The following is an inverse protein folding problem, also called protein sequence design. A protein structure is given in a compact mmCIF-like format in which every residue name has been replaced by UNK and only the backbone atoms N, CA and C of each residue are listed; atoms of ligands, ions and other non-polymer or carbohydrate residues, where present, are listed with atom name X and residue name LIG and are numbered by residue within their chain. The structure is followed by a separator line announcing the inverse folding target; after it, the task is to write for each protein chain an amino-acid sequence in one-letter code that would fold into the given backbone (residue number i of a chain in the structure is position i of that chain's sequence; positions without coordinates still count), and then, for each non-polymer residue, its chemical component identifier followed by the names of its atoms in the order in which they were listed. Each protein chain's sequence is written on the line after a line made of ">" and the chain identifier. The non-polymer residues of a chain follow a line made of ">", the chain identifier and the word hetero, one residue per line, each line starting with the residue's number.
data_IF_656336529637
#
_entry.id   IF_656336529637
#
_cell.length_a   1.000
_cell.length_b   1.000
_cell.length_c   1.000
_cell.angle_alpha   90.00
_cell.angle_beta   90.00
_cell.angle_gamma   90.00
#
_symmetry.space_group_name_H-M   'P 1'
#
loop_
_entity.id
_entity.type
_entity.pdbx_description
1 polymer ?
#
# COMPACT_ATOMS: atom_id res chain seq x y z
N UNK A 1 18.56 -11.84 0.93
CA UNK A 1 19.95 -12.31 -0.60
C UNK A 1 19.38 -11.50 -1.75
N UNK A 2 18.41 -10.89 -1.62
CA UNK A 2 18.09 -10.28 -3.74
C UNK A 2 18.61 -9.21 -3.35
N UNK A 3 19.49 -7.85 -2.53
CA UNK A 3 19.80 -7.43 -2.75
C UNK A 3 21.80 -7.21 -2.81
N UNK A 4 22.02 -7.93 -2.21
CA UNK A 4 23.52 -8.80 -2.73
C UNK A 4 23.23 -9.11 -3.65
N UNK A 5 22.34 -9.90 -4.16
CA UNK A 5 22.85 -10.06 -6.12
C UNK A 5 22.02 -9.41 -6.72
N UNK A 6 22.28 -7.59 -6.36
CA UNK A 6 22.09 -6.71 -7.02
C UNK A 6 20.87 -5.93 -7.71
N UNK A 7 19.69 -6.98 -6.70
CA UNK A 7 18.22 -6.63 -7.63
C UNK A 7 17.95 -5.11 -6.76
N UNK A 8 17.43 -4.47 -8.01
CA UNK A 8 16.69 -3.11 -7.66
C UNK A 8 15.35 -3.12 -7.35
N UNK A 9 14.75 -4.03 -7.36
CA UNK A 9 13.69 -4.12 -6.17
C UNK A 9 13.56 -5.62 -6.78
N UNK A 10 12.82 -5.83 -5.67
CA UNK A 10 11.97 -7.45 -5.50
C UNK A 10 10.39 -7.15 -4.50
N UNK A 11 9.65 -8.25 -4.96
CA UNK A 11 8.42 -8.31 -4.36
C UNK A 11 8.36 -8.71 -2.65
N UNK A 12 8.20 -7.72 -1.81
CA UNK A 12 8.31 -8.13 -0.54
C UNK A 12 6.47 -8.56 0.29
N UNK A 13 5.74 -8.66 -0.52
CA UNK A 13 4.40 -8.76 -0.10
C UNK A 13 3.80 -7.35 0.43
N UNK A 14 2.82 -7.93 1.00
CA UNK A 14 1.85 -6.74 1.46
C UNK A 14 1.71 -7.01 2.75
N UNK A 15 2.31 -7.52 3.87
CA UNK A 15 2.42 -7.21 5.06
C UNK A 15 1.46 -7.67 5.78
N UNK A 16 0.36 -8.40 5.09
CA UNK A 16 -1.09 -9.03 5.48
C UNK A 16 -2.08 -7.71 4.91
N UNK A 17 -1.92 -7.04 4.37
CA UNK A 17 -3.05 -6.01 3.87
C UNK A 17 -3.63 -5.84 2.35
N UNK A 18 -3.06 -7.47 1.68
CA UNK A 18 -3.34 -8.09 0.44
C UNK A 18 -3.74 -9.17 0.36
N UNK A 19 -4.11 -9.97 -0.29
CA UNK A 19 -4.35 -11.32 -0.66
C UNK A 19 -3.59 -12.23 -0.12
N UNK A 20 -2.33 -12.15 -0.47
CA UNK A 20 -1.17 -13.07 0.11
C UNK A 20 -1.35 -13.27 1.34
N UNK A 21 -0.55 -14.18 2.14
CA UNK A 21 -0.20 -14.60 3.57
C UNK A 21 1.42 -13.52 3.89
N UNK A 22 0.96 -13.13 4.68
CA UNK A 22 1.69 -11.83 5.18
C UNK A 22 1.72 -11.30 6.80
N UNK A 23 2.22 -10.98 7.38
CA UNK A 23 2.37 -10.68 8.80
C UNK A 23 3.03 -8.62 8.32
N UNK A 24 2.15 -7.78 9.69
CA UNK A 24 2.60 -6.61 9.40
C UNK A 24 4.28 -6.39 9.82
N UNK A 25 4.39 -7.24 10.66
CA UNK A 25 6.27 -7.57 10.29
C UNK A 25 7.04 -7.29 9.96
N UNK A 26 6.35 -7.85 8.37
CA UNK A 26 7.26 -7.65 7.34
C UNK A 26 7.32 -6.68 6.60
N UNK A 27 7.32 -5.60 7.13
CA UNK A 27 7.69 -4.24 7.10
C UNK A 27 9.69 -4.53 7.54
N UNK A 28 9.69 -5.10 8.38
CA UNK A 28 10.90 -5.55 8.73
C UNK A 28 12.22 -5.60 7.31
N UNK A 29 11.74 -6.52 6.75
CA UNK A 29 11.98 -7.28 5.44
C UNK A 29 12.24 -5.64 4.90
N UNK A 30 11.16 -5.19 4.44
CA UNK A 30 11.56 -3.78 3.59
C UNK A 30 13.07 -2.60 4.63
N UNK A 31 12.62 -2.57 5.77
CA UNK A 31 13.72 -1.91 6.55
C UNK A 31 15.30 -2.14 5.91
N UNK A 32 15.02 -4.20 6.19
CA UNK A 32 16.34 -4.77 5.90
C UNK A 32 17.05 -4.39 4.25
N UNK A 33 16.14 -3.98 3.28
CA UNK A 33 16.86 -4.02 1.92
C UNK A 33 16.57 -2.32 1.56
N UNK A 34 16.59 -1.51 2.08
CA UNK A 34 16.48 0.34 2.09
C UNK A 34 17.57 0.68 2.80
N UNK A 35 17.40 0.50 4.13
CA UNK A 35 18.39 1.30 5.27
C UNK A 35 19.95 0.68 4.87
N UNK A 36 20.68 1.47 5.57
CA UNK A 36 22.16 1.29 5.42
C UNK A 36 22.26 0.22 6.86
N UNK A 37 21.82 0.45 7.69
CA UNK A 37 22.01 -0.24 8.94
C UNK A 37 20.67 -1.16 9.26
N UNK A 38 19.99 -2.22 10.06
CA UNK A 38 18.48 -2.69 9.79
C UNK A 38 19.02 -3.55 10.57
N UNK A 39 17.92 -4.16 11.78
CA UNK A 39 18.05 -5.37 12.50
C UNK A 39 16.73 -6.25 11.85
N UNK A 40 17.42 -7.62 12.14
CA UNK A 40 16.74 -8.55 11.30
C UNK A 40 16.07 -8.97 12.69
N UNK A 41 15.29 -10.57 12.62
CA UNK A 41 14.98 -10.61 13.43
C UNK A 41 16.39 -11.32 14.67
N UNK A 42 17.36 -11.76 14.54
CA UNK A 42 18.38 -12.30 15.18
C UNK A 42 19.37 -11.36 15.29
N UNK A 43 19.77 -10.45 13.89
CA UNK A 43 21.09 -9.90 14.17
C UNK A 43 20.88 -8.42 13.52
N UNK A 44 21.74 -7.59 13.46
CA UNK A 44 22.03 -5.90 13.30
C UNK A 44 22.97 -6.22 12.36
N UNK A 45 22.69 -5.70 10.62
CA UNK A 45 23.14 -5.13 9.26
C UNK A 45 23.87 -4.26 8.95
N UNK A 46 24.71 -3.97 9.12
CA UNK A 46 25.10 -3.01 8.37
C UNK A 46 25.43 -3.29 6.59
N UNK A 47 25.17 -2.47 6.23
CA UNK A 47 25.26 -2.74 4.34
C UNK A 47 26.95 -1.79 3.71
N UNK A 48 27.05 -0.95 4.52
CA UNK A 48 28.19 0.04 4.29
C UNK A 48 28.12 1.16 2.82
N UNK A 49 27.20 1.11 2.89
CA UNK A 49 26.98 2.25 1.57
C UNK A 49 26.32 1.28 0.50
N UNK A 50 26.08 0.44 0.65
CA UNK A 50 25.51 -0.66 -0.62
C UNK A 50 23.80 -0.01 -0.98
N UNK A 51 23.75 -0.10 -2.19
CA UNK A 51 22.62 0.52 -2.67
C UNK A 51 21.22 -0.15 -2.06
N UNK A 52 20.43 0.70 -2.16
CA UNK A 52 18.98 -0.08 -1.23
C UNK A 52 18.33 -1.48 -2.16
N UNK A 53 17.54 -1.57 -2.21
CA UNK A 53 16.30 -2.68 -3.00
C UNK A 53 14.86 -2.51 -2.93
N UNK A 54 14.52 -1.73 -3.90
CA UNK A 54 13.26 -1.35 -3.23
C UNK A 54 12.13 -2.10 -2.88
N UNK A 55 11.22 -2.23 -2.26
CA UNK A 55 10.24 -3.17 -1.69
C UNK A 55 9.19 -2.68 -2.76
N UNK A 56 8.95 -3.90 -3.44
CA UNK A 56 8.02 -4.27 -4.48
C UNK A 56 6.31 -4.54 -3.70
N UNK A 57 5.31 -4.00 -3.48
CA UNK A 57 4.50 -3.87 -3.05
C UNK A 57 3.30 -4.55 -3.80
N UNK A 58 2.96 -6.25 -3.74
CA UNK A 58 2.44 -6.37 -4.79
C UNK A 58 1.38 -7.45 -4.34
N UNK A 59 0.27 -8.24 -5.08
CA UNK A 59 -0.72 -8.94 -4.22
C UNK A 59 -2.47 -8.44 -4.16
N UNK A 60 -3.39 -8.60 -4.64
CA UNK A 60 -4.16 -8.21 -4.04
C UNK A 60 -4.83 -6.12 -3.40
N UNK A 61 -3.45 -5.46 -4.07
CA UNK A 61 -3.82 -3.79 -3.14
C UNK A 61 -4.60 -3.34 -4.61
N UNK A 62 -5.48 -2.23 -3.57
CA UNK A 62 -6.77 -1.42 -4.24
C UNK A 62 -6.47 -0.21 -3.09
N UNK A 63 -6.82 1.33 -4.09
CA UNK A 63 -6.73 2.58 -3.08
C UNK A 63 -6.94 2.55 -1.76
N UNK A 64 -8.42 0.82 -1.29
CA UNK A 64 -8.81 0.81 -0.08
C UNK A 64 -7.42 0.25 0.65
N UNK A 65 -7.16 -0.63 0.62
CA UNK A 65 -6.18 -1.03 0.86
C UNK A 65 -4.86 -0.53 1.76
N UNK A 66 -4.65 0.33 0.59
CA UNK A 66 -3.07 0.79 0.38
C UNK A 66 -3.30 2.06 1.44
N UNK A 67 -4.14 2.64 2.40
CA UNK A 67 -3.86 3.78 3.03
C UNK A 67 -3.20 3.12 4.62
N UNK A 68 -3.91 1.53 4.72
CA UNK A 68 -3.82 0.94 6.19
C UNK A 68 -1.95 0.26 5.96
N UNK A 69 -1.68 -0.08 4.61
CA UNK A 69 -0.01 -0.51 4.33
C UNK A 69 0.91 0.37 4.72
N UNK A 70 0.18 2.18 4.17
CA UNK A 70 1.50 2.91 4.42
C UNK A 70 1.91 3.36 5.81
N UNK A 71 0.77 3.26 6.13
CA UNK A 71 0.53 3.25 7.83
C UNK A 71 1.59 2.58 8.58
N UNK A 72 1.21 1.26 8.42
CA UNK A 72 2.06 0.28 9.16
C UNK A 72 3.79 0.29 8.41
N UNK A 73 3.73 0.56 7.43
CA UNK A 73 5.68 0.37 6.66
C UNK A 73 6.02 2.18 7.24
N UNK A 74 5.03 3.23 7.34
CA UNK A 74 6.07 4.62 7.70
C UNK A 74 6.30 5.06 6.79
N UNK A 75 6.25 4.84 5.04
CA UNK A 75 6.41 6.02 3.94
C UNK A 75 6.05 5.33 3.01
N UNK A 76 5.92 6.15 2.05
CA UNK A 76 5.27 5.41 0.59
C UNK A 76 6.56 5.34 -0.69
N UNK A 77 7.68 5.59 -0.43
CA UNK A 77 9.11 5.31 -1.24
C UNK A 77 8.85 3.84 -1.86
N UNK A 78 7.94 3.26 -2.79
CA UNK A 78 7.84 1.98 -2.52
C UNK A 78 7.66 1.79 -4.19
N UNK A 79 7.37 0.95 -4.61
CA UNK A 79 6.85 0.91 -6.10
C UNK A 79 5.88 -0.18 -5.53
N UNK A 80 4.53 0.02 -5.65
CA UNK A 80 3.25 -0.83 -5.50
C UNK A 80 2.54 -0.99 -7.37
N UNK A 81 2.31 -2.35 -7.06
CA UNK A 81 1.39 -2.34 -8.87
C UNK A 81 -0.18 -3.18 -7.73
N UNK A 82 -0.59 -2.90 -8.21
CA UNK A 82 -2.01 -3.27 -8.06
C UNK A 82 -2.93 -3.60 -9.76
N UNK A 83 -3.07 -4.86 -10.25
CA UNK A 83 -3.42 -5.36 -10.86
C UNK A 83 -4.90 -5.22 -11.49
N UNK A 84 -5.55 -5.77 -10.16
CA UNK A 84 -7.10 -5.83 -10.15
C UNK A 84 -7.81 -4.49 -9.49
N UNK A 85 -6.46 -3.94 -8.42
CA UNK A 85 -6.97 -2.32 -8.02
C UNK A 85 -7.03 -1.51 -8.95
N UNK A 86 -6.29 -1.52 -10.02
CA UNK A 86 -6.59 -0.78 -10.93
C UNK A 86 -7.64 -0.86 -12.31
N UNK A 87 -7.73 -2.37 -12.77
CA UNK A 87 -8.84 -3.08 -13.86
C UNK A 87 -9.92 -3.43 -13.09
N UNK A 88 -10.53 -3.28 -11.97
CA UNK A 88 -11.71 -3.90 -11.31
C UNK A 88 -12.23 -2.74 -11.04
N UNK A 89 -11.32 -0.92 -10.82
CA UNK A 89 -12.17 0.36 -10.67
C UNK A 89 -13.47 0.25 -11.48
N UNK A 90 -14.79 0.74 -11.13
CA UNK A 90 -16.11 0.82 -11.70
C UNK A 90 -16.18 1.38 -12.97
N UNK A 91 -14.85 2.98 -12.58
CA UNK A 91 -14.66 3.57 -13.40
C UNK A 91 -13.54 3.37 -14.70
N UNK A 92 -12.85 2.32 -14.44
CA UNK A 92 -11.91 1.70 -14.98
C UNK A 92 -10.42 2.28 -14.74
N UNK A 93 -9.57 2.07 -15.55
CA UNK A 93 -7.87 1.51 -14.97
C UNK A 93 -7.55 2.47 -14.93
N UNK A 94 -7.41 3.97 -15.64
CA UNK A 94 -7.36 5.16 -15.15
C UNK A 94 -7.55 6.04 -14.14
N UNK A 95 -9.16 5.46 -14.00
CA UNK A 95 -9.52 6.11 -12.16
C UNK A 95 -9.31 5.33 -11.37
N UNK A 96 -8.82 3.64 -11.84
CA UNK A 96 -8.13 2.87 -11.05
C UNK A 96 -6.85 3.28 -10.51
N UNK A 97 -5.51 4.20 -11.17
CA UNK A 97 -4.69 4.46 -11.40
C UNK A 97 -4.75 5.65 -10.17
N UNK A 98 -5.62 6.82 -10.85
CA UNK A 98 -5.94 8.01 -9.84
C UNK A 98 -6.19 7.54 -8.36
N UNK A 99 -7.38 6.48 -8.34
CA UNK A 99 -7.68 6.30 -6.93
C UNK A 99 -6.33 6.28 -6.08
N UNK A 100 -5.33 5.26 -6.50
CA UNK A 100 -4.30 4.78 -6.06
C UNK A 100 -3.43 5.87 -5.42
N UNK A 101 -3.00 7.05 -6.22
CA UNK A 101 -2.24 8.12 -6.00
C UNK A 101 -3.38 9.42 -4.89
N UNK A 102 -4.67 9.15 -5.42
CA UNK A 102 -5.32 9.79 -4.14
C UNK A 102 -5.24 9.24 -2.93
N UNK A 103 -5.12 8.06 -2.84
CA UNK A 103 -4.81 7.23 -1.75
C UNK A 103 -3.69 7.23 -0.74
N UNK A 104 -2.09 7.64 -1.83
CA UNK A 104 -1.35 7.80 -1.37
C UNK A 104 -1.25 9.39 -0.83
N UNK A 105 -2.24 10.19 -1.94
CA UNK A 105 -1.75 11.82 -1.23
C UNK A 105 -2.55 11.76 0.23
N UNK A 106 -3.51 11.16 0.37
CA UNK A 106 -4.57 11.01 1.69
C UNK A 106 -3.85 10.46 2.73
N UNK A 107 -3.52 9.69 2.97
CA UNK A 107 -2.06 9.29 3.58
C UNK A 107 -0.83 10.05 4.10
N UNK A 108 -0.27 10.73 2.74
CA UNK A 108 0.84 11.61 3.04
C UNK A 108 0.38 12.70 3.86
N UNK A 109 -0.87 13.42 3.35
CA UNK A 109 -0.97 14.66 4.10
C UNK A 109 -2.05 14.53 5.80
N UNK A 110 -1.89 13.06 5.82
CA UNK A 110 -2.35 12.66 7.25
C UNK A 110 -3.95 13.05 6.98
N UNK A 111 -4.81 13.25 6.28
CA UNK A 111 -5.83 13.12 5.87
C UNK A 111 -6.97 12.26 6.28
N UNK A 112 -8.41 12.58 7.21
CA UNK A 112 -9.16 11.19 7.36
C UNK A 112 -9.59 10.71 5.92
N UNK A 113 -9.48 9.29 5.54
CA UNK A 113 -10.24 8.79 4.26
C UNK A 113 -11.46 9.23 3.78
N UNK A 114 -12.49 8.91 4.74
CA UNK A 114 -13.76 9.09 4.49
C UNK A 114 -13.94 10.88 3.89
N UNK A 115 -13.32 11.48 4.77
CA UNK A 115 -13.61 13.17 3.78
C UNK A 115 -12.40 13.10 2.92
N UNK A 116 -11.58 13.09 3.15
CA UNK A 116 -10.33 13.11 1.47
C UNK A 116 -11.34 12.39 0.38
N UNK A 117 -12.47 11.17 0.83
CA UNK A 117 -13.01 10.59 -0.54
C UNK A 117 -13.61 11.42 -0.96
N UNK A 118 -14.50 12.44 -0.48
CA UNK A 118 -15.45 12.85 -0.56
C UNK A 118 -15.28 14.14 -1.58
N UNK A 119 -13.75 14.66 -2.06
CA UNK A 119 -13.75 15.54 -2.54
C UNK A 119 -12.73 15.00 -3.68
N UNK A 120 -11.98 13.85 -3.72
CA UNK A 120 -11.89 12.95 -4.53
C UNK A 120 -12.48 11.91 -5.31
N UNK A 121 -12.98 12.04 -6.27
CA UNK A 121 -13.80 11.22 -6.87
C UNK A 121 -13.30 9.71 -7.41
N UNK A 122 -12.01 9.84 -7.51
CA UNK A 122 -11.20 7.90 -8.02
C UNK A 122 -11.36 7.28 -6.51
N UNK A 123 -11.17 8.26 -5.96
CA UNK A 123 -10.74 7.16 -3.94
C UNK A 123 -12.31 6.92 -3.71
N UNK A 124 -13.20 7.65 -3.84
CA UNK A 124 -14.60 7.43 -3.41
C UNK A 124 -15.43 6.33 -3.92
N UNK A 125 -14.95 6.54 -5.62
CA UNK A 125 -15.11 5.10 -6.52
C UNK A 125 -14.83 4.06 -6.30
N UNK A 126 -13.44 4.05 -5.38
CA UNK A 126 -12.85 3.16 -5.14
C UNK A 126 -13.44 2.61 -4.08
N UNK A 127 -13.67 2.39 -2.83
CA UNK A 127 -14.48 1.88 -2.11
C UNK A 127 -15.93 1.48 -2.26
N UNK A 128 -16.58 1.99 -3.11
CA UNK A 128 -17.84 1.90 -4.01
C UNK A 128 -16.81 0.02 -5.04
N UNK A 129 -16.00 0.14 -5.61
CA UNK A 129 -15.08 -0.76 -6.25
C UNK A 129 -15.30 -1.98 -5.78
N UNK A 130 -14.47 -1.98 -4.39
CA UNK A 130 -13.81 -2.81 -3.73
C UNK A 130 -14.92 -2.54 -2.15
N UNK A 131 -16.11 -2.55 -2.27
CA UNK A 131 -17.14 -2.67 -1.53
C UNK A 131 -17.28 -3.38 -0.01
N UNK A 132 -16.69 -4.59 0.01
CA UNK A 132 -15.92 -5.86 1.19
C UNK A 132 -14.79 -5.57 1.28
N UNK A 133 -13.81 -4.15 0.92
CA UNK A 133 -12.64 -3.95 1.52
C UNK A 133 -13.03 -2.90 2.33
N UNK A 134 -13.94 -2.30 1.63
CA UNK A 134 -14.69 -1.09 2.15
C UNK A 134 -15.55 -1.02 3.44
N UNK A 135 -16.38 -1.80 3.86
CA UNK A 135 -16.67 -2.62 4.48
C UNK A 135 -16.49 -3.11 5.98
N UNK A 136 -14.87 -3.85 5.35
CA UNK A 136 -14.55 -4.69 6.70
C UNK A 136 -13.08 -3.26 6.94
N UNK A 137 -12.35 -2.44 6.63
CA UNK A 137 -11.92 -1.30 6.57
C UNK A 137 -12.03 0.14 7.10
N UNK A 138 -13.32 0.11 6.76
CA UNK A 138 -13.85 1.86 7.04
C UNK A 138 -15.65 1.61 7.03
N UNK A 139 -15.26 1.57 8.58
CA UNK A 139 -16.88 1.01 9.13
C UNK A 139 -18.13 2.83 8.82
N UNK A 140 -18.79 2.67 8.20
CA UNK A 140 -19.50 3.86 8.06
C UNK A 140 -19.15 4.33 6.76
N UNK A 141 -18.33 4.03 5.84
CA UNK A 141 -17.96 4.88 4.36
C UNK A 141 -19.52 4.70 3.61
N UNK A 142 -20.26 3.51 3.73
CA UNK A 142 -21.67 4.15 2.97
C UNK A 142 -22.62 5.41 3.13
N UNK A 143 -22.65 5.30 4.44
CA UNK A 143 -23.35 6.30 5.37
C UNK A 143 -22.33 7.87 5.19
N UNK A 144 -21.36 7.77 5.02
CA UNK A 144 -20.69 8.98 4.99
C UNK A 144 -20.82 9.58 3.55
N UNK A 145 -20.83 8.73 1.90
CA UNK A 145 -20.97 8.34 0.80
C UNK A 145 -22.48 8.79 0.55
N UNK A 146 -23.42 8.41 1.38
CA UNK A 146 -24.74 8.60 0.49
C UNK A 146 -25.02 7.33 -0.30
N UNK A 147 -24.37 6.43 0.15
CA UNK A 147 -24.50 4.64 -0.72
C UNK A 147 -25.24 3.40 0.21
N UNK A 148 -26.62 3.14 -0.58
CA UNK A 148 -27.16 2.40 0.19
C UNK A 148 -26.71 0.92 0.00
#
# INVERSE_FOLDING_TARGET
>A
MARLLGASGIHTGTMGFGKMEGEAADRLSAYMLEQDIASGPYFEQPWLGMKPTTPIISGGMNAVRALGFFENLGHGNVIMTAGGGCYGHLDGPAEGARSLRQAYECWATGANPLQFAKEHRALARAFESFSGDADALYAGWRSAFGVS
#
